data_IF_688118451052
#
_entry.id   IF_688118451052
#
_cell.length_a   1.000
_cell.length_b   1.000
_cell.length_c   1.000
_cell.angle_alpha   90.00
_cell.angle_beta   90.00
_cell.angle_gamma   90.00
#
_symmetry.space_group_name_H-M   'P 1'
#
loop_
_entity.id
_entity.type
_entity.pdbx_description
1 polymer ?
#
# COMPACT_ATOMS: atom_id res chain seq x y z
N UNK A 1 3.33 11.40 -12.25
CA UNK A 1 3.48 9.98 -13.52
C UNK A 1 2.59 8.86 -12.87
N UNK A 2 1.60 8.32 -13.09
CA UNK A 2 1.29 7.62 -12.99
C UNK A 2 1.85 6.50 -12.79
N UNK A 3 1.62 5.10 -12.43
CA UNK A 3 1.97 3.78 -12.87
C UNK A 3 1.14 3.55 -13.74
N UNK A 4 0.90 2.92 -14.45
CA UNK A 4 0.01 2.78 -15.88
C UNK A 4 0.01 1.31 -15.20
N UNK A 5 0.59 0.60 -14.32
CA UNK A 5 0.35 -0.66 -13.88
C UNK A 5 -0.72 -0.59 -12.69
N UNK A 6 -0.97 0.57 -11.50
CA UNK A 6 -1.54 0.86 -10.73
C UNK A 6 -2.83 0.67 -11.35
N UNK A 7 -3.22 2.02 -12.25
CA UNK A 7 -3.98 2.37 -13.00
C UNK A 7 -5.02 1.51 -13.63
N UNK A 8 -4.19 0.25 -14.72
CA UNK A 8 -5.13 -0.32 -14.90
C UNK A 8 -5.84 -1.89 -13.69
N UNK A 9 -5.32 -1.96 -12.44
CA UNK A 9 -5.21 -2.49 -11.53
C UNK A 9 -6.83 -2.15 -10.74
N UNK A 10 -6.55 -0.69 -10.89
CA UNK A 10 -7.65 -0.55 -10.09
C UNK A 10 -8.36 0.45 -10.96
N UNK A 11 -8.86 0.47 -11.91
CA UNK A 11 -9.79 0.44 -12.80
C UNK A 11 -11.26 0.75 -12.66
N UNK A 12 -11.61 1.57 -12.61
CA UNK A 12 -13.36 1.61 -11.84
C UNK A 12 -13.84 1.26 -10.64
N UNK A 13 -12.26 1.76 -9.75
CA UNK A 13 -12.54 1.60 -8.32
C UNK A 13 -12.45 2.71 -7.76
N UNK A 14 -12.87 2.85 -6.62
CA UNK A 14 -12.61 4.43 -5.84
C UNK A 14 -11.85 4.13 -4.67
N UNK A 15 -10.72 5.41 -5.08
CA UNK A 15 -9.49 5.25 -3.78
C UNK A 15 -10.43 6.06 -2.99
N UNK A 16 -9.99 5.03 -1.74
CA UNK A 16 -10.48 5.56 -0.42
C UNK A 16 -9.03 6.12 0.40
N UNK A 17 -8.35 5.28 -0.14
CA UNK A 17 -6.77 5.17 0.95
C UNK A 17 -5.48 5.83 -0.27
N UNK A 18 -4.68 6.25 -0.41
CA UNK A 18 -3.61 6.25 -1.04
C UNK A 18 -2.49 7.16 -0.44
N UNK A 19 -1.28 5.94 -0.17
CA UNK A 19 0.06 6.58 0.35
C UNK A 19 1.13 6.38 -0.93
N UNK A 20 1.77 7.43 -1.05
CA UNK A 20 2.77 7.51 -1.65
C UNK A 20 4.41 7.41 -1.58
N UNK A 21 4.98 6.85 -1.60
CA UNK A 21 6.53 7.22 -0.77
C UNK A 21 7.49 7.10 -2.11
N UNK A 22 8.87 7.48 -1.72
CA UNK A 22 9.90 7.00 -2.72
C UNK A 22 10.29 5.33 -2.33
N UNK A 23 10.54 4.97 -3.12
CA UNK A 23 10.98 3.31 -3.36
C UNK A 23 12.40 4.02 -1.94
N UNK A 24 13.00 2.76 -1.37
CA UNK A 24 14.21 2.26 -1.04
C UNK A 24 15.64 2.35 -1.69
N UNK A 25 16.07 2.66 -2.02
CA UNK A 25 17.36 2.41 -2.99
C UNK A 25 18.43 1.91 -1.97
N UNK A 26 18.92 0.77 -2.59
CA UNK A 26 20.00 -0.41 -2.16
C UNK A 26 21.03 0.66 -2.49
N UNK A 27 22.10 0.35 -1.33
CA UNK A 27 23.75 0.81 -1.07
C UNK A 27 24.56 0.90 -3.02
N UNK A 28 23.91 -0.07 -3.66
CA UNK A 28 24.14 -0.54 -4.76
C UNK A 28 23.86 0.18 -5.63
N UNK A 29 22.45 0.75 -5.59
CA UNK A 29 21.36 1.43 -6.63
C UNK A 29 22.05 2.63 -6.74
N UNK A 30 22.74 3.25 -4.97
CA UNK A 30 22.88 4.52 -4.95
C UNK A 30 24.62 4.91 -5.92
N UNK A 31 24.78 3.82 -6.03
CA UNK A 31 26.44 3.82 -6.48
C UNK A 31 26.50 3.65 -8.17
N UNK A 32 25.34 3.78 -8.67
CA UNK A 32 25.08 4.15 -9.97
C UNK A 32 25.02 5.23 -10.27
N UNK A 33 25.01 6.09 -11.60
CA UNK A 33 24.49 6.97 -12.19
C UNK A 33 22.50 6.78 -12.51
N UNK A 34 22.48 5.19 -12.94
CA UNK A 34 20.89 4.85 -13.43
C UNK A 34 20.35 5.33 -11.71
N UNK A 35 20.58 4.75 -10.96
CA UNK A 35 19.75 4.57 -9.30
C UNK A 35 19.34 6.10 -9.10
N UNK A 36 20.81 7.27 -9.41
CA UNK A 36 19.95 8.61 -9.28
C UNK A 36 18.67 8.98 -9.60
N UNK A 37 18.50 8.05 -10.91
CA UNK A 37 17.71 8.04 -12.27
C UNK A 37 15.80 7.96 -11.90
N UNK A 38 15.87 6.91 -11.00
CA UNK A 38 14.98 5.61 -10.92
C UNK A 38 14.16 6.54 -9.61
N UNK A 39 12.89 7.30 -10.39
CA UNK A 39 11.95 7.90 -9.30
C UNK A 39 10.74 6.76 -9.36
N UNK A 40 11.24 5.22 -8.76
CA UNK A 40 10.70 4.38 -8.02
C UNK A 40 9.68 4.66 -6.72
N UNK A 41 8.71 4.25 -6.35
CA UNK A 41 7.48 4.76 -5.84
C UNK A 41 7.36 3.29 -5.36
N UNK A 42 7.18 3.08 -3.58
CA UNK A 42 6.08 2.40 -3.14
C UNK A 42 5.17 3.43 -2.92
N UNK A 43 3.77 2.02 -3.22
CA UNK A 43 2.73 2.60 -3.30
C UNK A 43 1.53 1.83 -2.58
N UNK A 44 0.70 2.01 -1.91
CA UNK A 44 -0.25 1.87 -0.75
C UNK A 44 -1.76 2.63 -1.21
N UNK A 45 -2.64 1.41 -1.86
CA UNK A 45 -3.66 2.02 -1.99
C UNK A 45 -4.94 1.12 -1.34
N UNK A 46 -5.84 1.47 -0.76
CA UNK A 46 -7.02 0.84 -0.22
C UNK A 46 -8.17 1.44 -1.13
N UNK A 47 -8.62 0.78 -1.87
CA UNK A 47 -9.80 1.52 -2.90
C UNK A 47 -11.26 0.74 -1.78
N UNK A 48 -12.45 1.18 -3.04
CA UNK A 48 -13.45 0.17 -2.34
C UNK A 48 -13.30 -1.16 -2.44
N UNK A 49 -12.93 -1.85 -3.17
CA UNK A 49 -12.70 -3.25 -3.18
C UNK A 49 -11.37 -4.07 -2.87
N UNK A 50 -10.21 -3.42 -2.90
CA UNK A 50 -9.21 -4.15 -2.65
C UNK A 50 -8.16 -3.33 -1.84
N UNK A 51 -7.16 -4.11 -1.66
CA UNK A 51 -5.89 -3.41 -0.86
C UNK A 51 -4.74 -3.86 -1.81
N UNK A 52 -3.87 -2.44 -2.03
CA UNK A 52 -3.30 -3.08 -3.48
C UNK A 52 -1.61 -2.31 -2.90
N UNK A 53 -0.21 -2.76 -2.77
CA UNK A 53 0.49 -2.62 -2.32
C UNK A 53 1.90 -3.00 -3.51
N UNK A 54 2.32 -1.61 -3.79
CA UNK A 54 2.84 -1.81 -4.79
C UNK A 54 4.63 -1.27 -4.30
N UNK A 55 5.62 -2.28 -4.78
CA UNK A 55 7.16 -1.55 -4.15
C UNK A 55 8.09 -1.84 -4.99
N UNK A 56 8.71 -0.76 -5.71
CA UNK A 56 9.80 -1.02 -6.94
C UNK A 56 9.54 -1.00 -7.81
N UNK A 57 7.94 -0.73 -8.33
CA UNK A 57 7.29 -0.69 -9.95
C UNK A 57 6.74 -2.33 -10.05
N UNK A 58 6.44 -2.61 -8.62
CA UNK A 58 6.37 -4.51 -8.96
C UNK A 58 5.13 -4.10 -7.85
N UNK A 59 3.67 -5.46 -8.03
CA UNK A 59 2.60 -5.86 -7.03
C UNK A 59 3.57 -6.57 -6.16
N UNK A 60 3.17 -6.29 -4.83
CA UNK A 60 3.89 -7.34 -4.14
C UNK A 60 2.62 -8.06 -3.20
N UNK A 61 1.10 -7.28 -3.06
CA UNK A 61 0.06 -7.43 -2.28
C UNK A 61 -0.96 -7.07 -3.65
N UNK A 62 -2.01 -7.85 -3.29
CA UNK A 62 -3.08 -7.12 -4.54
C UNK A 62 -4.03 -8.16 -3.85
N UNK A 63 -5.39 -8.04 -3.01
CA UNK A 63 -6.11 -8.34 -1.93
C UNK A 63 -7.48 -7.77 -2.09
N UNK A 64 -8.43 -8.42 -2.59
CA UNK A 64 -9.85 -7.81 -2.38
C UNK A 64 -10.21 -8.10 -1.28
N UNK A 65 -11.50 -7.70 -0.87
CA UNK A 65 -12.26 -7.72 0.18
C UNK A 65 -13.65 -7.14 0.33
N UNK A 66 -14.53 -7.64 1.51
CA UNK A 66 -15.80 -7.09 1.53
C UNK A 66 -16.34 -6.15 1.65
N UNK A 67 -15.76 -5.54 3.01
CA UNK A 67 -16.23 -4.61 3.44
C UNK A 67 -15.09 -3.71 4.19
N UNK A 68 -15.06 -2.40 3.56
CA UNK A 68 -13.41 -1.19 4.03
C UNK A 68 -14.20 -0.94 5.62
N UNK A 69 -15.19 -0.58 6.17
CA UNK A 69 -15.59 -0.44 7.52
C UNK A 69 -15.06 -1.29 8.76
N UNK A 70 -14.49 -2.83 7.74
CA UNK A 70 -14.03 -4.06 8.81
C UNK A 70 -12.56 -3.99 8.41
N UNK A 71 -11.89 -3.22 7.65
CA UNK A 71 -10.43 -2.93 7.59
C UNK A 71 -10.00 -2.44 8.77
N UNK A 72 -9.05 -2.98 9.80
CA UNK A 72 -8.67 -2.43 10.88
C UNK A 72 -6.79 -2.10 10.64
N UNK A 73 -6.73 -1.23 11.09
CA UNK A 73 -4.76 -1.06 11.15
C UNK A 73 -4.11 -0.96 12.73
N UNK A 74 -3.42 -1.56 12.86
CA UNK A 74 -2.82 -2.29 14.32
C UNK A 74 -1.54 -1.30 13.92
N UNK A 75 -0.92 -0.19 14.89
CA UNK A 75 -0.42 0.75 14.31
C UNK A 75 1.69 -0.10 15.31
N UNK A 76 1.03 -0.86 16.30
CA UNK A 76 2.14 -1.99 17.19
C UNK A 76 3.07 -2.19 16.24
N UNK A 77 2.24 -3.10 15.10
CA UNK A 77 3.08 -3.62 13.78
C UNK A 77 2.93 -3.76 12.66
N UNK A 78 2.06 -2.81 12.15
CA UNK A 78 2.06 -2.04 11.14
C UNK A 78 1.27 -3.20 10.24
N UNK A 79 0.05 -3.88 11.27
CA UNK A 79 -0.76 -4.80 9.96
C UNK A 79 -2.01 -4.30 10.04
N UNK A 80 -2.58 -4.33 8.36
CA UNK A 80 -3.80 -4.05 8.13
C UNK A 80 -4.39 -5.60 8.36
N UNK A 81 -5.60 -5.37 8.93
CA UNK A 81 -6.60 -6.92 9.27
C UNK A 81 -7.71 -6.81 8.37
N UNK A 82 -8.23 -7.51 7.60
CA UNK A 82 -9.86 -7.23 7.10
C UNK A 82 -10.35 -8.91 6.45
N UNK A 83 -11.27 -9.11 6.43
CA UNK A 83 -12.12 -10.31 5.72
C UNK A 83 -12.48 -9.88 4.26
N UNK A 84 -11.71 -11.58 3.52
CA UNK A 84 -11.55 -11.47 1.97
C UNK A 84 -13.21 -12.27 1.96
N UNK A 85 -13.53 -12.67 0.20
CA UNK A 85 -14.88 -12.66 0.03
C UNK A 85 -15.12 -14.45 0.38
N UNK A 86 -13.96 -14.97 0.93
CA UNK A 86 -14.40 -15.95 1.66
C UNK A 86 -14.95 -15.92 3.07
N UNK A 87 -14.78 -14.45 3.15
CA UNK A 87 -15.12 -14.23 4.98
C UNK A 87 -13.98 -14.73 5.77
N UNK A 88 -12.85 -15.26 5.12
CA UNK A 88 -11.71 -15.60 5.90
C UNK A 88 -11.36 -14.15 6.47
N UNK A 89 -10.56 -13.84 7.42
CA UNK A 89 -9.48 -13.23 8.27
C UNK A 89 -8.08 -13.02 7.92
N UNK A 90 -7.82 -12.42 6.97
CA UNK A 90 -6.52 -11.86 6.23
C UNK A 90 -5.72 -10.88 7.19
N UNK A 91 -4.52 -10.82 7.19
CA UNK A 91 -3.32 -9.91 7.29
C UNK A 91 -2.66 -9.16 5.90
N UNK A 92 -2.19 -8.22 6.02
CA UNK A 92 -0.95 -7.67 5.35
C UNK A 92 -0.02 -6.84 6.13
N UNK A 93 1.23 -7.31 5.85
CA UNK A 93 2.10 -6.54 7.35
C UNK A 93 2.74 -5.23 6.31
N UNK A 94 2.96 -4.31 6.44
CA UNK A 94 3.66 -3.16 5.70
C UNK A 94 4.46 -2.97 6.21
N UNK A 95 5.37 -3.63 7.37
CA UNK A 95 6.63 -3.21 8.05
C UNK A 95 7.55 -2.80 6.41
N UNK A 96 7.61 -3.18 5.56
CA UNK A 96 8.37 -2.96 4.47
C UNK A 96 8.29 -1.49 3.52
N UNK A 97 6.61 -0.76 4.14
CA UNK A 97 6.51 -0.02 3.81
C UNK A 97 6.88 1.10 4.62
N UNK A 98 7.31 1.01 5.14
CA UNK A 98 7.95 2.31 6.23
C UNK A 98 6.99 3.54 6.44
N UNK A 99 5.76 3.31 6.99
CA UNK A 99 5.19 3.93 7.80
C UNK A 99 5.89 4.74 8.49
N UNK A 100 5.38 6.41 8.37
CA UNK A 100 5.48 6.98 8.82
C UNK A 100 5.12 7.18 9.84
N UNK A 101 4.77 8.36 11.25
CA UNK A 101 3.84 8.53 11.98
C UNK A 101 2.78 9.13 11.84
N UNK A 102 2.83 10.49 11.14
CA UNK A 102 1.89 11.24 10.10
C UNK A 102 0.70 10.39 9.30
N UNK A 103 1.47 9.05 9.17
CA UNK A 103 0.90 7.84 8.16
C UNK A 103 0.21 7.00 9.02
N UNK A 104 0.48 6.68 9.85
CA UNK A 104 -0.18 5.57 11.43
C UNK A 104 -1.53 6.45 11.43
N UNK A 105 -1.04 8.65 11.60
CA UNK A 105 -2.46 8.85 12.24
C UNK A 105 -3.12 9.16 11.43
N UNK A 106 -2.87 9.39 9.55
CA UNK A 106 -3.73 9.47 8.53
C UNK A 106 -4.89 8.32 8.46
N UNK A 107 -3.93 6.73 8.83
CA UNK A 107 -4.93 5.38 8.41
C UNK A 107 -5.57 5.03 9.52
N UNK A 108 -5.04 5.85 11.15
CA UNK A 108 -6.35 5.54 12.37
C UNK A 108 -7.48 6.48 11.74
N UNK A 109 -7.29 7.55 11.22
CA UNK A 109 -8.37 8.77 11.07
C UNK A 109 -9.39 8.11 9.80
N UNK A 110 -8.76 7.45 8.94
CA UNK A 110 -9.63 6.55 7.51
C UNK A 110 -10.48 5.57 8.07
N UNK A 111 -9.61 4.59 9.05
CA UNK A 111 -10.40 2.93 9.44
C UNK A 111 -10.52 3.17 10.62
N UNK A 112 -11.75 2.31 10.77
CA UNK A 112 -11.93 1.61 12.18
C UNK A 112 -11.07 1.49 13.02
N UNK A 113 -10.53 2.36 13.64
CA UNK A 113 -9.31 1.35 15.01
C UNK A 113 -10.28 2.01 16.37
#
# INVERSE_FOLDING_TARGET
>A
MSNKLVDSIIKNEDILIKLVKKSEESLLEHLTLLGLLTNRKDILIITNKRILLVSKSKVIKNKEYTNFSKIKFNPLNHNLSFEDNDSLKQFINLNNFRISYKEIQYLKSKLNN
#
